data_IF_518086302396
#
_entry.id   IF_518086302396
#
_cell.length_a   1.000
_cell.length_b   1.000
_cell.length_c   1.000
_cell.angle_alpha   90.00
_cell.angle_beta   90.00
_cell.angle_gamma   90.00
#
_symmetry.space_group_name_H-M   'P 1'
#
loop_
_entity.id
_entity.type
_entity.pdbx_description
1 polymer ?
#
# COMPACT_ATOMS: atom_id res chain seq x y z
N UNK A 1 -28.62 3.28 -3.90
CA UNK A 1 -29.42 2.20 -3.47
C UNK A 1 -28.56 1.39 -2.25
N UNK A 2 -27.21 1.04 -2.88
CA UNK A 2 -25.74 0.89 -1.92
C UNK A 2 -25.50 1.49 -0.57
N UNK A 3 -25.05 3.10 -0.95
CA UNK A 3 -25.24 3.38 0.21
C UNK A 3 -25.45 3.69 1.29
N UNK A 4 -27.22 3.83 0.85
CA UNK A 4 -28.42 3.37 1.73
C UNK A 4 -28.27 2.51 2.51
N UNK A 5 -27.46 1.23 1.90
CA UNK A 5 -27.83 -0.31 2.70
C UNK A 5 -26.27 0.05 3.18
N UNK A 6 -25.07 0.61 2.93
CA UNK A 6 -24.40 0.72 4.26
C UNK A 6 -24.77 1.47 5.13
N UNK A 7 -25.22 2.65 5.30
CA UNK A 7 -25.57 3.32 6.55
C UNK A 7 -26.53 2.30 7.43
N UNK A 8 -27.33 2.06 6.69
CA UNK A 8 -28.22 0.66 7.19
C UNK A 8 -27.68 -0.29 8.08
N UNK A 9 -26.82 -0.86 7.24
CA UNK A 9 -25.44 -1.95 8.04
C UNK A 9 -24.97 -1.40 9.35
N UNK A 10 -24.29 -0.11 9.04
CA UNK A 10 -23.55 0.44 10.52
C UNK A 10 -23.90 0.61 11.24
N UNK A 11 -25.36 1.11 10.85
CA UNK A 11 -26.03 1.24 12.69
C UNK A 11 -26.84 0.06 12.77
N UNK A 12 -26.86 -0.71 12.27
CA UNK A 12 -27.03 -2.05 12.83
C UNK A 12 -26.25 -3.16 13.62
N UNK A 13 -24.37 -2.69 13.30
CA UNK A 13 -23.44 -3.06 13.86
C UNK A 13 -23.43 -2.24 14.61
N UNK A 14 -23.45 -0.82 14.89
CA UNK A 14 -23.08 0.04 16.00
C UNK A 14 -24.46 -0.45 17.11
N UNK A 15 -25.61 -0.80 16.75
CA UNK A 15 -26.81 -1.44 17.84
C UNK A 15 -26.31 -3.11 18.43
N UNK A 16 -25.41 -3.22 17.51
CA UNK A 16 -25.10 -4.89 18.34
C UNK A 16 -23.89 -4.72 18.97
N UNK A 17 -23.24 -4.09 18.54
CA UNK A 17 -21.68 -3.55 19.66
C UNK A 17 -21.33 -2.90 20.60
N UNK A 18 -22.10 -1.78 20.11
CA UNK A 18 -22.08 -1.11 21.25
C UNK A 18 -21.82 -1.84 22.90
N UNK A 19 -21.39 -0.95 23.90
CA UNK A 19 -21.62 -1.95 25.39
C UNK A 19 -21.54 -0.59 26.63
N UNK A 20 -21.07 -0.41 27.85
CA UNK A 20 -21.34 0.15 28.56
C UNK A 20 -19.80 0.50 28.76
N UNK A 21 -18.80 -0.05 28.26
CA UNK A 21 -17.26 0.28 28.00
C UNK A 21 -17.04 1.06 26.65
N UNK A 22 -17.98 0.72 25.69
CA UNK A 22 -17.59 1.27 24.10
C UNK A 22 -19.07 1.53 23.51
N UNK A 23 -19.09 2.94 23.64
CA UNK A 23 -19.72 4.34 23.26
C UNK A 23 -20.23 3.80 21.33
N UNK A 24 -21.42 3.99 21.43
CA UNK A 24 -21.99 3.78 19.80
C UNK A 24 -21.07 4.54 18.42
N UNK A 25 -20.66 6.07 19.29
CA UNK A 25 -19.64 6.53 18.06
C UNK A 25 -18.07 6.19 17.97
N UNK A 26 -17.85 5.67 19.56
CA UNK A 26 -16.60 4.80 19.27
C UNK A 26 -16.52 3.05 18.13
N UNK A 27 -17.92 2.88 17.79
CA UNK A 27 -18.21 1.89 17.24
C UNK A 27 -18.12 2.54 15.60
N UNK A 28 -18.76 3.76 15.97
CA UNK A 28 -19.24 4.00 14.25
C UNK A 28 -17.74 4.71 13.62
N UNK A 29 -17.27 5.25 14.58
CA UNK A 29 -15.97 5.55 14.04
C UNK A 29 -15.03 4.67 13.71
N UNK A 30 -14.72 3.24 14.32
CA UNK A 30 -14.13 2.25 13.70
C UNK A 30 -14.26 1.91 12.55
N UNK A 31 -15.93 1.50 12.54
CA UNK A 31 -16.29 1.08 11.04
C UNK A 31 -15.86 1.81 10.04
N UNK A 32 -16.17 3.29 10.03
CA UNK A 32 -15.82 4.54 8.93
C UNK A 32 -13.99 4.07 8.57
N UNK A 33 -13.08 4.07 9.88
CA UNK A 33 -11.72 3.61 9.68
C UNK A 33 -11.59 2.83 8.88
N UNK A 34 -11.94 1.51 9.30
CA UNK A 34 -11.81 0.61 8.57
C UNK A 34 -12.32 0.86 7.15
N UNK A 35 -13.51 1.39 6.28
CA UNK A 35 -13.85 1.90 5.44
C UNK A 35 -12.87 2.60 4.30
N UNK A 36 -12.22 3.64 5.61
CA UNK A 36 -11.34 4.60 4.82
C UNK A 36 -9.78 3.85 4.66
N UNK A 37 -9.22 2.64 5.22
CA UNK A 37 -8.28 1.79 4.68
C UNK A 37 -8.50 1.16 3.61
N UNK A 38 -9.86 0.52 3.49
CA UNK A 38 -10.20 -0.43 2.60
C UNK A 38 -10.41 0.71 1.16
N UNK A 39 -11.23 1.37 1.21
CA UNK A 39 -10.83 2.79 0.22
C UNK A 39 -9.50 3.44 -0.22
N UNK A 40 -8.67 2.85 0.75
CA UNK A 40 -7.23 3.47 0.23
C UNK A 40 -6.57 1.90 -0.50
N UNK A 41 -7.19 0.75 0.02
CA UNK A 41 -6.58 0.29 -0.87
C UNK A 41 -7.32 -0.10 -2.42
N UNK A 42 -8.04 0.34 -2.33
CA UNK A 42 -9.08 0.16 -3.60
C UNK A 42 -8.02 1.32 -4.71
N UNK A 43 -7.64 2.15 -3.95
CA UNK A 43 -6.91 3.19 -4.76
C UNK A 43 -5.45 2.75 -5.30
N UNK A 44 -4.43 2.41 -3.87
CA UNK A 44 -3.36 1.89 -4.19
C UNK A 44 -2.97 0.54 -4.28
N UNK A 45 -3.76 -0.58 -4.32
CA UNK A 45 -3.31 -1.97 -4.85
C UNK A 45 -3.87 -2.51 -5.77
N UNK A 46 -5.28 -1.94 -5.02
CA UNK A 46 -5.87 -3.02 -6.70
C UNK A 46 -5.54 -2.06 -7.73
N UNK A 47 -5.15 -1.52 -8.68
CA UNK A 47 -4.48 -0.84 -10.01
C UNK A 47 -3.32 -2.07 -10.17
N UNK A 48 -2.48 -1.85 -9.16
CA UNK A 48 -0.97 -3.12 -9.27
C UNK A 48 -1.54 -4.86 -9.65
N UNK A 49 -2.76 -5.16 -9.05
CA UNK A 49 -3.59 -6.50 -8.97
C UNK A 49 -3.79 -6.66 -10.80
N UNK A 50 -4.70 -5.29 -11.11
CA UNK A 50 -4.54 -5.19 -12.42
C UNK A 50 -3.29 -5.26 -13.33
N UNK A 51 -2.64 -4.52 -13.09
CA UNK A 51 -1.70 -4.65 -14.23
C UNK A 51 -0.78 -6.22 -14.25
N UNK A 52 -1.09 -6.75 -12.87
CA UNK A 52 -0.56 -8.14 -12.46
C UNK A 52 -1.33 -9.09 -13.46
N UNK A 53 -2.30 -8.71 -13.66
CA UNK A 53 -3.16 -9.57 -13.94
C UNK A 53 -3.07 -9.86 -15.35
N UNK A 54 -3.07 -8.64 -16.05
CA UNK A 54 -2.94 -7.56 -17.73
C UNK A 54 -1.51 -8.35 -17.92
N UNK A 55 -0.30 -8.58 -17.37
CA UNK A 55 0.98 -8.86 -17.80
C UNK A 55 1.08 -10.66 -18.10
N UNK A 56 0.25 -11.39 -16.52
CA UNK A 56 0.20 -12.68 -16.59
C UNK A 56 -0.73 -13.05 -18.21
N UNK A 57 -1.84 -12.95 -18.38
CA UNK A 57 -3.02 -12.94 -19.38
C UNK A 57 -2.33 -12.63 -20.59
N UNK A 58 -1.91 -11.61 -20.95
CA UNK A 58 -1.62 -11.04 -22.37
C UNK A 58 -0.01 -10.99 -22.67
N UNK A 59 1.11 -11.30 -21.65
CA UNK A 59 2.66 -11.54 -22.17
C UNK A 59 2.82 -12.55 -21.03
N UNK A 60 2.36 -14.15 -21.39
CA UNK A 60 2.97 -15.08 -20.33
C UNK A 60 4.37 -15.66 -20.51
N UNK A 61 5.00 -15.97 -19.31
CA UNK A 61 6.17 -16.19 -18.98
C UNK A 61 7.11 -16.95 -19.67
N UNK A 62 6.61 -18.01 -20.77
CA UNK A 62 7.55 -18.28 -21.72
C UNK A 62 6.89 -17.12 -23.24
N UNK A 63 8.28 -17.35 -23.49
CA UNK A 63 8.37 -16.59 -25.04
C UNK A 63 6.86 -16.68 -26.00
N UNK A 64 6.19 -15.63 -26.01
CA UNK A 64 4.90 -16.17 -27.08
C UNK A 64 5.58 -15.94 -28.54
N UNK A 65 5.02 -16.95 -28.58
CA UNK A 65 4.28 -17.70 -30.25
C UNK A 65 4.51 -16.07 -31.41
N UNK A 66 3.83 -14.96 -30.92
CA UNK A 66 4.19 -14.07 -31.58
C UNK A 66 5.29 -12.65 -31.18
N UNK A 67 5.55 -12.36 -31.79
CA UNK A 67 6.90 -11.63 -31.67
C UNK A 67 6.45 -10.21 -31.38
N UNK A 68 5.59 -9.61 -31.68
CA UNK A 68 5.22 -8.33 -31.42
C UNK A 68 4.22 -8.07 -30.11
N UNK A 69 4.35 -9.41 -29.18
CA UNK A 69 3.88 -9.90 -27.77
C UNK A 69 4.93 -9.57 -26.89
N UNK A 70 6.24 -9.66 -27.29
CA UNK A 70 7.49 -9.83 -26.93
C UNK A 70 8.06 -9.00 -25.93
N UNK A 71 8.26 -8.65 -24.80
CA UNK A 71 9.08 -8.04 -23.96
C UNK A 71 9.94 -7.98 -23.59
N UNK A 72 11.07 -8.58 -24.96
CA UNK A 72 12.55 -8.30 -24.45
C UNK A 72 12.79 -6.89 -24.94
N UNK A 73 13.82 -6.63 -24.33
CA UNK A 73 14.52 -5.47 -24.51
C UNK A 73 16.02 -5.44 -24.91
N UNK A 74 16.27 -5.08 -25.86
CA UNK A 74 17.91 -5.06 -26.14
C UNK A 74 18.60 -3.48 -25.78
N UNK A 75 19.45 -3.73 -24.95
CA UNK A 75 20.46 -2.16 -25.00
C UNK A 75 20.89 -1.51 -26.06
N UNK A 76 20.58 -0.25 -25.76
CA UNK A 76 21.06 0.54 -26.98
C UNK A 76 19.57 0.91 -27.97
N UNK A 77 18.83 -0.34 -28.01
CA UNK A 77 17.54 0.02 -28.52
C UNK A 77 16.36 0.73 -27.77
N UNK A 78 15.89 2.02 -28.58
CA UNK A 78 14.95 2.67 -28.20
C UNK A 78 15.25 3.72 -26.66
N UNK A 79 16.71 3.61 -26.56
CA UNK A 79 17.57 4.04 -24.87
C UNK A 79 17.42 3.77 -24.06
N UNK A 80 16.98 1.96 -24.55
CA UNK A 80 16.99 0.82 -23.01
C UNK A 80 18.98 0.77 -22.41
N UNK A 81 18.83 0.81 -21.43
CA UNK A 81 20.01 0.50 -20.78
C UNK A 81 20.80 -0.73 -20.54
N UNK A 82 19.86 -1.78 -20.39
CA UNK A 82 19.54 -3.03 -20.15
C UNK A 82 19.12 -3.90 -21.18
N UNK A 83 19.73 -5.66 -21.76
CA UNK A 83 19.35 -6.26 -22.47
C UNK A 83 18.95 -7.07 -22.09
N UNK A 84 17.88 -7.75 -21.49
CA UNK A 84 16.70 -8.96 -21.49
C UNK A 84 16.06 -9.96 -22.05
N UNK A 85 16.03 -10.92 -22.06
CA UNK A 85 14.91 -11.43 -22.70
C UNK A 85 13.87 -11.39 -22.41
N UNK A 86 12.49 -12.00 -23.59
CA UNK A 86 11.30 -11.89 -23.10
C UNK A 86 11.02 -12.37 -21.59
N UNK A 87 11.34 -13.85 -21.16
CA UNK A 87 11.34 -14.46 -19.67
C UNK A 87 11.93 -13.47 -18.61
N UNK A 88 12.91 -12.84 -19.02
CA UNK A 88 13.66 -12.26 -17.62
C UNK A 88 12.94 -11.04 -17.78
N UNK A 89 12.83 -9.98 -18.43
CA UNK A 89 12.01 -8.90 -18.69
C UNK A 89 10.04 -8.99 -18.08
N UNK A 90 9.80 -10.12 -18.35
CA UNK A 90 8.34 -10.49 -17.67
C UNK A 90 8.26 -10.47 -16.22
N UNK A 91 9.94 -11.24 -16.07
CA UNK A 91 10.02 -11.69 -14.27
C UNK A 91 10.79 -10.39 -13.42
N UNK A 92 11.32 -9.70 -14.11
CA UNK A 92 11.36 -8.11 -13.58
C UNK A 92 10.51 -7.70 -13.67
N UNK A 93 9.54 -7.15 -14.40
CA UNK A 93 8.10 -6.54 -14.15
C UNK A 93 6.99 -6.99 -13.22
N UNK A 94 6.94 -8.15 -13.26
CA UNK A 94 6.23 -8.97 -12.19
C UNK A 94 6.83 -9.47 -10.46
N UNK A 95 8.12 -9.01 -10.40
CA UNK A 95 8.62 -9.00 -9.36
C UNK A 95 8.59 -7.32 -8.81
N UNK A 96 8.25 -6.72 -9.73
CA UNK A 96 8.18 -5.35 -9.74
C UNK A 96 7.17 -4.71 -8.78
N UNK A 97 5.76 -5.39 -9.51
CA UNK A 97 4.70 -5.08 -9.41
C UNK A 97 4.05 -5.73 -7.75
N UNK A 98 4.54 -7.25 -7.68
CA UNK A 98 4.77 -7.99 -6.42
C UNK A 98 4.90 -6.88 -5.30
N UNK A 99 6.08 -6.71 -5.42
CA UNK A 99 7.21 -5.81 -4.21
C UNK A 99 5.97 -4.54 -4.22
N UNK A 100 5.68 -3.55 -4.90
CA UNK A 100 4.81 -2.78 -4.92
C UNK A 100 3.54 -2.69 -4.49
N UNK A 101 3.11 -4.35 -4.97
CA UNK A 101 1.80 -4.36 -4.27
C UNK A 101 1.77 -4.93 -2.48
N UNK A 102 2.41 -5.04 -2.13
CA UNK A 102 2.90 -5.64 -0.63
C UNK A 102 3.31 -4.23 -0.33
N UNK A 103 4.00 -3.65 -0.43
CA UNK A 103 4.40 -2.14 -0.13
C UNK A 103 3.10 -1.22 -0.14
N UNK A 104 2.23 -1.65 -0.85
CA UNK A 104 0.91 -0.20 -1.32
C UNK A 104 -0.09 -0.96 0.24
N UNK A 105 -0.12 -2.38 -0.09
CA UNK A 105 -0.65 -3.26 1.13
C UNK A 105 -0.50 -2.43 2.49
N UNK A 106 0.79 -2.73 2.62
CA UNK A 106 1.17 -2.87 4.30
C UNK A 106 1.41 -1.11 4.80
N UNK A 107 1.75 0.06 3.36
CA UNK A 107 1.85 1.39 3.55
C UNK A 107 0.65 2.27 4.88
N UNK A 108 -0.30 1.69 4.65
CA UNK A 108 -0.83 1.77 5.89
C UNK A 108 -0.89 1.92 7.21
N UNK A 109 -0.31 0.27 7.47
CA UNK A 109 0.47 0.05 8.92
C UNK A 109 0.89 0.54 9.10
N UNK A 110 1.90 0.84 8.33
CA UNK A 110 3.03 1.16 8.70
C UNK A 110 3.34 2.66 9.09
N UNK A 111 2.29 3.42 8.41
CA UNK A 111 2.18 4.64 9.01
C UNK A 111 1.27 4.90 10.40
N UNK A 112 0.60 4.11 10.69
CA UNK A 112 0.04 3.82 11.93
C UNK A 112 1.00 3.62 13.05
N UNK A 113 1.86 2.86 12.67
CA UNK A 113 2.92 2.41 13.74
C UNK A 113 3.88 3.34 13.83
N UNK A 114 4.16 4.15 12.62
CA UNK A 114 5.24 5.46 12.89
C UNK A 114 4.49 6.32 13.62
N UNK A 115 3.19 6.97 13.43
CA UNK A 115 2.81 7.36 14.28
C UNK A 115 2.70 7.46 15.30
N UNK A 116 2.62 6.14 15.77
CA UNK A 116 2.67 5.88 17.27
C UNK A 116 3.79 5.69 18.04
N UNK A 117 4.51 5.96 17.06
CA UNK A 117 6.30 5.75 17.55
C UNK A 117 6.26 7.43 17.51
N UNK A 118 5.82 8.07 16.40
CA UNK A 118 6.27 9.58 16.46
C UNK A 118 5.58 9.99 18.37
N UNK A 119 3.96 9.88 18.13
CA UNK A 119 3.29 10.30 19.64
C UNK A 119 3.34 9.65 20.61
N UNK A 120 4.44 8.65 20.76
CA UNK A 120 4.46 8.23 22.62
C UNK A 120 5.49 8.56 23.19
N UNK A 121 5.04 9.62 24.36
CA UNK A 121 5.67 9.97 25.17
C UNK A 121 6.74 10.03 26.30
N UNK A 122 6.78 8.76 25.66
CA UNK A 122 8.27 8.04 26.27
C UNK A 122 9.52 8.69 25.66
N UNK A 123 9.13 8.79 24.25
CA UNK A 123 10.62 9.40 23.23
C UNK A 123 10.37 10.70 22.88
N UNK A 124 10.29 11.73 23.75
CA UNK A 124 10.03 13.10 23.56
C UNK A 124 11.46 13.84 22.26
N UNK A 125 10.66 14.48 21.57
CA UNK A 125 11.80 15.46 20.55
C UNK A 125 12.32 16.40 21.84
N UNK A 126 13.74 16.15 21.92
CA UNK A 126 14.79 17.34 22.90
C UNK A 126 15.13 18.03 21.42
N UNK A 127 16.02 19.28 21.90
CA UNK A 127 16.37 20.29 21.38
C UNK A 127 18.14 19.66 21.54
N UNK A 128 18.76 19.92 20.09
CA UNK A 128 20.36 19.43 20.36
C UNK A 128 20.86 20.00 19.35
N UNK A 129 22.08 20.17 19.80
CA UNK A 129 23.26 20.61 18.91
C UNK A 129 23.33 19.05 17.92
N UNK A 130 23.46 19.82 16.51
CA UNK A 130 23.77 18.57 15.88
C UNK A 130 25.45 18.74 15.43
N UNK A 131 25.74 19.93 15.75
CA UNK A 131 27.16 20.37 14.58
C UNK A 131 26.52 21.16 13.36
N UNK A 132 25.50 21.24 13.57
CA UNK A 132 24.89 22.40 12.21
C UNK A 132 23.90 23.12 13.43
N UNK A 133 24.34 23.46 14.53
CA UNK A 133 23.28 24.43 14.93
C UNK A 133 22.04 23.25 15.94
N UNK A 134 21.06 24.38 16.65
CA UNK A 134 20.23 24.09 17.55
C UNK A 134 18.81 23.01 16.55
N UNK A 135 18.70 22.05 16.41
CA UNK A 135 17.88 21.30 15.89
C UNK A 135 16.95 20.61 17.09
N UNK A 136 15.71 19.87 16.71
CA UNK A 136 14.63 19.16 17.42
C UNK A 136 14.82 17.89 17.29
N UNK A 137 15.24 16.79 17.92
CA UNK A 137 16.02 15.36 17.65
C UNK A 137 14.76 14.84 18.42
N UNK A 138 14.30 13.94 17.94
CA UNK A 138 13.69 12.35 18.63
C UNK A 138 14.48 11.48 18.00
N UNK A 139 14.67 10.28 19.69
CA UNK A 139 15.51 9.19 19.01
C UNK A 139 14.76 8.23 18.62
N UNK A 140 15.21 7.11 17.68
CA UNK A 140 14.69 6.13 17.13
C UNK A 140 14.63 5.06 18.01
N UNK A 141 13.59 4.62 17.98
CA UNK A 141 13.14 3.32 18.74
C UNK A 141 13.82 2.42 18.68
N UNK A 142 14.38 1.20 19.99
CA UNK A 142 14.95 0.28 19.64
C UNK A 142 14.15 -1.03 19.67
#
# INVERSE_FOLDING_TARGET
>A
AEIRAKEKAVEALVNKYRSATLSADKVRLALYSLGDNNAYMHQARDPIDRMIRLLCVHFPAAAPENASLSLAIGGGEGGARLSHSHSRQHAFALQSLLLWREIAHEMFKLWCLAEADLLDGSSPYSLRDTGQGLQRVQPARR
#
